data_IF_609073416874
#
_entry.id   IF_609073416874
#
_cell.length_a   1.000
_cell.length_b   1.000
_cell.length_c   1.000
_cell.angle_alpha   90.00
_cell.angle_beta   90.00
_cell.angle_gamma   90.00
#
_symmetry.space_group_name_H-M   'P 1'
#
loop_
_entity.id
_entity.type
_entity.pdbx_description
1 polymer ?
#
# COMPACT_ATOMS: atom_id res chain seq x y z
N UNK A 1 16.24 18.70 8.86
CA UNK A 1 15.56 17.71 7.61
C UNK A 1 14.58 17.41 7.07
N UNK A 2 13.42 18.51 6.76
CA UNK A 2 11.95 18.10 6.83
C UNK A 2 11.93 17.74 5.40
N UNK A 3 11.78 16.08 5.40
CA UNK A 3 11.13 15.50 4.20
C UNK A 3 9.83 15.92 3.45
N UNK A 4 9.99 15.95 2.72
CA UNK A 4 8.80 16.25 2.14
C UNK A 4 8.16 15.57 0.73
N UNK A 5 6.22 15.76 1.62
CA UNK A 5 5.70 14.29 1.15
C UNK A 5 4.82 14.58 0.04
N UNK A 6 5.17 16.10 -0.76
CA UNK A 6 4.77 16.22 -1.73
C UNK A 6 4.32 15.74 -3.53
N UNK A 7 4.84 14.24 -3.77
CA UNK A 7 5.63 13.25 -4.44
C UNK A 7 4.68 11.99 -4.30
N UNK A 8 3.70 11.60 -3.42
CA UNK A 8 2.75 10.85 -3.20
C UNK A 8 1.11 10.93 -4.62
N UNK A 9 1.65 9.95 -5.71
CA UNK A 9 0.44 9.32 -6.57
C UNK A 9 0.92 9.42 -8.42
N UNK A 10 0.45 8.67 -8.69
CA UNK A 10 -0.22 8.72 -10.08
C UNK A 10 0.64 8.56 -11.07
N UNK A 11 1.85 9.37 -11.24
CA UNK A 11 2.68 9.47 -12.14
C UNK A 11 3.93 8.60 -12.74
N UNK A 12 4.16 7.43 -12.29
CA UNK A 12 5.50 6.34 -12.54
C UNK A 12 5.67 5.18 -12.41
N UNK A 13 4.72 4.58 -12.50
CA UNK A 13 4.83 3.03 -13.12
C UNK A 13 4.25 2.09 -11.54
N UNK A 14 3.44 0.91 -11.95
CA UNK A 14 2.87 0.16 -10.65
C UNK A 14 4.44 -0.06 -9.87
N UNK A 15 4.21 -0.46 -8.51
CA UNK A 15 4.96 -0.97 -7.33
C UNK A 15 5.72 0.42 -6.93
N UNK A 16 5.73 1.53 -7.50
CA UNK A 16 6.82 2.98 -6.87
C UNK A 16 5.14 3.72 -6.48
N UNK A 17 4.22 3.35 -6.07
CA UNK A 17 3.52 4.37 -6.14
C UNK A 17 2.50 4.38 -4.63
N UNK A 18 3.13 3.44 -3.57
CA UNK A 18 2.72 3.65 -2.52
C UNK A 18 3.51 2.57 -1.54
N UNK A 19 4.15 3.10 -0.85
CA UNK A 19 4.09 2.19 0.69
C UNK A 19 3.19 2.19 1.60
N UNK A 20 2.36 1.16 0.91
CA UNK A 20 1.30 0.75 2.06
C UNK A 20 0.20 1.76 1.77
N UNK A 21 -0.44 1.86 0.28
CA UNK A 21 -1.43 2.64 0.03
C UNK A 21 -2.91 2.22 1.20
N UNK A 22 -3.06 1.39 1.78
CA UNK A 22 -4.24 1.10 2.97
C UNK A 22 -3.14 1.77 4.31
N UNK A 23 -2.21 1.03 4.51
CA UNK A 23 -1.51 1.85 5.81
C UNK A 23 -1.03 3.33 5.96
N UNK A 24 -0.91 3.84 4.81
CA UNK A 24 -0.66 5.20 4.94
C UNK A 24 -1.77 5.84 5.18
N UNK A 25 -3.10 5.35 4.59
CA UNK A 25 -4.48 6.31 4.72
C UNK A 25 -4.81 6.24 6.25
N UNK A 26 -4.50 4.41 6.89
CA UNK A 26 -5.39 4.23 7.89
C UNK A 26 -4.21 4.55 9.31
N UNK A 27 -3.04 4.27 9.30
CA UNK A 27 -1.60 4.14 9.86
C UNK A 27 -0.60 5.23 9.80
N UNK A 28 -0.75 6.51 8.70
CA UNK A 28 -0.26 7.25 8.35
C UNK A 28 1.02 7.46 7.66
N UNK A 29 1.79 8.09 7.09
CA UNK A 29 3.16 8.04 5.90
C UNK A 29 4.32 7.32 7.22
N UNK A 30 4.85 6.05 6.87
CA UNK A 30 5.81 5.06 7.47
C UNK A 30 6.80 5.92 7.27
N UNK A 31 7.42 7.45 7.59
CA UNK A 31 8.37 8.19 7.04
C UNK A 31 9.59 7.74 8.29
N UNK A 32 9.33 8.05 9.09
CA UNK A 32 10.39 7.20 10.60
C UNK A 32 9.95 6.33 11.13
N UNK A 33 10.62 5.63 11.70
CA UNK A 33 10.72 4.66 12.66
C UNK A 33 10.08 2.87 12.08
N UNK A 34 9.98 3.27 10.88
CA UNK A 34 9.28 1.81 10.27
C UNK A 34 10.88 1.35 9.06
N UNK A 35 10.79 0.16 9.07
CA UNK A 35 11.17 -0.61 8.08
C UNK A 35 10.52 -1.51 7.30
N UNK A 36 11.18 -1.29 6.30
CA UNK A 36 10.08 -2.10 4.98
C UNK A 36 10.40 -2.69 4.54
N UNK A 37 9.84 -3.98 4.20
CA UNK A 37 10.22 -5.14 2.92
C UNK A 37 9.00 -4.99 2.38
N UNK A 38 9.28 -5.26 0.73
CA UNK A 38 8.59 -5.04 -0.34
C UNK A 38 8.44 -6.38 -0.95
N UNK A 39 7.81 -7.44 -1.75
CA UNK A 39 7.86 -7.87 -2.31
C UNK A 39 6.61 -8.04 -3.16
N UNK A 40 7.32 -7.76 -4.62
CA UNK A 40 6.16 -7.74 -5.97
C UNK A 40 5.95 -8.55 -6.81
N UNK A 41 4.96 -9.09 -7.21
CA UNK A 41 4.67 -10.10 -8.51
C UNK A 41 3.61 -9.33 -9.22
N UNK A 42 4.07 -9.33 -11.06
CA UNK A 42 3.72 -8.94 -11.65
C UNK A 42 3.86 -10.02 -13.14
N UNK A 43 2.22 -10.10 -13.37
CA UNK A 43 2.41 -11.62 -14.67
C UNK A 43 1.12 -10.85 -16.04
N UNK A 44 2.24 -10.70 -17.00
CA UNK A 44 1.00 -10.58 -18.41
C UNK A 44 0.31 -11.72 -18.59
N UNK A 45 -1.05 -11.70 -18.16
CA UNK A 45 -1.48 -13.20 -18.65
C UNK A 45 -1.96 -12.71 -20.34
N UNK A 46 -1.94 -11.95 -20.90
CA UNK A 46 -2.68 -11.61 -22.17
C UNK A 46 -1.67 -9.81 -22.79
N UNK A 47 -1.40 -10.13 -23.81
CA UNK A 47 -1.14 -8.85 -24.55
C UNK A 47 -1.92 -7.09 -23.80
N UNK A 48 -3.43 -7.25 -23.29
CA UNK A 48 -3.80 -6.57 -23.08
C UNK A 48 -4.72 -6.45 -21.82
N UNK A 49 -3.95 -7.63 -20.90
CA UNK A 49 -4.41 -7.99 -19.38
C UNK A 49 -3.11 -7.82 -18.78
N UNK A 50 -2.84 -7.42 -17.68
CA UNK A 50 -1.62 -7.80 -16.72
C UNK A 50 -2.41 -7.89 -14.96
N UNK A 51 -1.83 -8.74 -14.43
CA UNK A 51 -2.07 -9.05 -12.90
C UNK A 51 -0.86 -8.70 -12.36
N UNK A 52 -1.19 -8.06 -11.07
CA UNK A 52 0.04 -7.87 -9.94
C UNK A 52 -0.87 -7.77 -8.83
N UNK A 53 0.51 -8.32 -7.90
CA UNK A 53 0.10 -7.84 -6.44
C UNK A 53 1.80 -7.33 -6.05
N UNK A 54 1.21 -7.10 -4.35
CA UNK A 54 2.47 -6.16 -3.83
C UNK A 54 1.94 -6.95 -2.40
N UNK A 55 3.09 -7.46 -1.86
CA UNK A 55 3.00 -7.41 -0.31
C UNK A 55 3.96 -6.97 0.38
N UNK A 56 3.77 -6.31 1.24
CA UNK A 56 4.44 -5.14 2.55
C UNK A 56 4.37 -6.15 3.86
N UNK A 57 5.96 -5.86 4.97
CA UNK A 57 6.13 -6.12 5.71
C UNK A 57 7.00 -4.35 6.50
N UNK A 58 5.45 -4.07 7.53
CA UNK A 58 6.22 -3.39 8.47
C UNK A 58 6.49 -3.32 9.71
N UNK A 59 7.86 -3.19 9.88
CA UNK A 59 8.56 -3.51 11.21
C UNK A 59 9.40 -2.39 12.16
N UNK A 60 9.01 -1.87 13.06
CA UNK A 60 9.55 -0.82 14.14
C UNK A 60 10.86 -1.28 13.98
N UNK A 61 11.54 -0.75 14.28
CA UNK A 61 13.26 -0.01 14.30
C UNK A 61 13.20 -0.22 15.22
N UNK A 62 12.84 1.24 16.40
CA UNK A 62 12.91 1.19 18.03
C UNK A 62 11.54 1.10 18.35
N UNK A 63 11.32 -0.02 19.26
CA UNK A 63 10.43 -0.39 19.87
C UNK A 63 9.55 0.25 21.34
N UNK A 64 10.50 1.64 21.73
CA UNK A 64 10.48 2.48 22.78
C UNK A 64 9.81 3.61 22.45
N UNK A 65 9.07 3.56 20.94
CA UNK A 65 8.52 4.50 20.35
C UNK A 65 7.27 3.84 19.40
N UNK A 66 6.36 4.51 19.24
CA UNK A 66 5.00 3.98 18.59
C UNK A 66 5.70 2.59 17.53
N UNK A 67 4.65 1.70 17.81
CA UNK A 67 4.64 0.87 16.84
C UNK A 67 4.01 0.63 15.58
N UNK A 68 4.19 0.50 14.24
CA UNK A 68 4.48 0.62 12.97
C UNK A 68 4.35 -0.88 12.62
N UNK A 69 4.12 -1.78 13.47
CA UNK A 69 4.12 -3.17 12.60
C UNK A 69 2.52 -3.55 12.11
N UNK A 70 2.88 -4.08 10.66
CA UNK A 70 1.87 -4.23 10.33
C UNK A 70 2.19 -5.26 8.67
N UNK A 71 1.36 -6.10 8.12
CA UNK A 71 1.22 -6.17 6.33
C UNK A 71 0.53 -5.66 5.70
N UNK A 72 0.96 -5.62 5.15
CA UNK A 72 -0.43 -5.12 3.35
C UNK A 72 -0.23 -6.24 2.72
N UNK A 73 -1.11 -6.24 1.92
CA UNK A 73 -1.45 -7.08 0.72
C UNK A 73 -2.53 -6.16 -0.38
N UNK A 74 -1.78 -6.03 -1.79
CA UNK A 74 -2.48 -5.20 -2.67
C UNK A 74 -2.36 -5.82 -3.71
N UNK A 75 -3.65 -6.34 -4.44
CA UNK A 75 -3.96 -6.90 -5.65
C UNK A 75 -4.56 -5.72 -6.76
N UNK A 76 -3.94 -6.25 -8.24
CA UNK A 76 -4.42 -5.12 -8.70
C UNK A 76 -4.91 -6.11 -10.11
N UNK A 77 -5.07 -5.47 -11.15
CA UNK A 77 -5.26 -5.24 -12.60
C UNK A 77 -5.13 -4.54 -13.15
N UNK A 78 -4.55 -4.39 -14.68
CA UNK A 78 -4.52 -3.63 -15.65
C UNK A 78 -4.90 -3.90 -17.12
N UNK A 79 -6.31 -3.73 -17.18
CA UNK A 79 -6.99 -4.17 -18.26
C UNK A 79 -7.12 -2.65 -19.44
N UNK A 80 -6.75 -3.15 -20.10
CA UNK A 80 -6.51 -2.59 -21.29
C UNK A 80 -7.45 -2.76 -22.59
N UNK A 81 -9.29 -2.00 -22.38
CA UNK A 81 -10.37 -2.32 -22.85
C UNK A 81 -10.04 -1.98 -24.32
N UNK A 82 -9.23 -0.58 -24.90
CA UNK A 82 -8.79 -0.87 -26.20
C UNK A 82 -7.31 0.15 -26.28
N UNK A 83 -6.75 0.52 -27.46
CA UNK A 83 -5.49 1.48 -27.35
C UNK A 83 -5.35 2.59 -26.37
N UNK A 84 -6.82 3.20 -25.43
CA UNK A 84 -6.53 4.42 -25.35
C UNK A 84 -7.37 4.59 -24.31
N UNK A 85 -7.88 3.38 -23.63
CA UNK A 85 -8.52 2.93 -22.52
C UNK A 85 -8.36 2.07 -21.75
N UNK A 86 -7.71 2.18 -20.25
CA UNK A 86 -7.37 1.16 -19.51
C UNK A 86 -8.63 1.22 -18.08
N UNK A 87 -8.79 0.06 -17.47
CA UNK A 87 -9.79 0.05 -16.32
C UNK A 87 -8.87 -0.42 -15.89
N UNK A 88 -8.37 -0.40 -14.11
CA UNK A 88 -7.46 -0.47 -13.16
C UNK A 88 -7.96 -0.76 -12.03
N UNK A 89 -9.10 -1.84 -11.61
CA UNK A 89 -9.18 -2.23 -10.43
C UNK A 89 -8.00 -3.00 -9.44
N UNK A 90 -8.23 -1.97 -8.56
CA UNK A 90 -7.44 -2.05 -7.05
C UNK A 90 -8.05 -2.88 -5.84
N UNK A 91 -7.83 -4.01 -5.03
CA UNK A 91 -7.92 -4.33 -3.52
C UNK A 91 -6.74 -4.33 -2.58
N UNK A 92 -6.68 -3.78 -1.67
CA UNK A 92 -5.56 -3.38 -0.61
C UNK A 92 -6.25 -3.79 0.53
N UNK A 93 -5.68 -5.11 1.35
CA UNK A 93 -5.81 -5.02 2.84
C UNK A 93 -4.61 -4.90 3.80
N UNK A 94 -4.73 -4.26 4.85
CA UNK A 94 -3.73 -3.72 5.70
C UNK A 94 -4.38 -4.48 6.70
N UNK A 95 -3.13 -4.90 7.78
CA UNK A 95 -3.61 -5.47 9.29
C UNK A 95 -2.04 -5.34 9.91
N UNK A 96 -2.73 -4.24 10.57
CA UNK A 96 -1.60 -3.72 11.75
C UNK A 96 -1.67 -4.47 12.68
N UNK A 97 -0.75 -4.74 13.43
CA UNK A 97 -0.25 -5.52 14.97
C UNK A 97 -1.07 -4.59 16.35
N UNK A 98 -0.96 -3.29 16.05
CA UNK A 98 -1.55 -2.66 17.35
C UNK A 98 -2.35 -0.80 16.54
N UNK A 99 -2.80 -1.27 17.46
CA UNK A 99 -3.90 0.11 17.54
C UNK A 99 -3.25 1.41 18.11
N UNK A 100 -3.75 2.72 18.44
CA UNK A 100 -3.94 3.91 19.29
C UNK A 100 -4.16 3.49 20.20
N UNK A 101 -4.52 2.72 21.07
CA UNK A 101 -5.42 2.20 22.16
C UNK A 101 -4.09 0.99 22.65
N UNK A 102 -3.14 0.80 21.80
CA UNK A 102 -2.35 -0.71 22.44
C UNK A 102 -0.78 -0.27 21.72
N UNK A 103 -0.73 0.97 21.59
CA UNK A 103 0.38 1.70 21.31
C UNK A 103 1.13 1.53 19.91
N UNK A 104 0.13 1.55 19.19
CA UNK A 104 0.38 1.68 17.53
C UNK A 104 -0.04 3.15 17.28
N UNK A 105 0.03 2.98 15.44
CA UNK A 105 -0.06 3.76 15.04
C UNK A 105 -1.93 4.20 13.96
N UNK A 106 -2.44 3.00 14.10
CA UNK A 106 -3.52 2.53 13.72
C UNK A 106 -4.65 3.30 14.80
N UNK A 107 -5.73 3.89 13.92
CA UNK A 107 -6.71 4.29 14.63
C UNK A 107 -7.95 4.01 14.80
N UNK A 108 -8.66 3.82 15.27
CA UNK A 108 -9.95 2.93 16.20
C UNK A 108 -9.77 1.51 16.61
N UNK A 109 -8.84 0.53 15.56
CA UNK A 109 -8.54 -0.76 15.91
C UNK A 109 -7.49 -1.25 15.35
N UNK A 110 -7.03 -2.44 15.94
CA UNK A 110 -6.14 -3.57 15.41
C UNK A 110 -6.89 -4.32 14.01
N UNK A 111 -7.42 -4.14 13.33
CA UNK A 111 -8.61 -5.40 12.21
C UNK A 111 -7.78 -4.97 10.95
N UNK A 112 -7.98 -5.41 10.27
CA UNK A 112 -7.79 -5.64 9.00
C UNK A 112 -8.54 -4.55 8.37
N UNK A 113 -7.99 -3.48 7.83
CA UNK A 113 -8.60 -2.52 6.88
C UNK A 113 -8.77 -3.21 5.97
N UNK A 114 -9.62 -2.70 5.03
CA UNK A 114 -9.71 -3.24 3.39
C UNK A 114 -10.03 -1.84 2.78
N UNK A 115 -9.32 -1.66 1.56
CA UNK A 115 -9.34 -0.68 0.34
C UNK A 115 -9.78 -1.12 -0.48
N UNK A 116 -10.69 -0.38 -1.37
CA UNK A 116 -10.64 -1.03 -3.31
C UNK A 116 -10.72 0.85 -3.70
N UNK A 117 -10.27 0.53 -4.74
CA UNK A 117 -10.46 1.67 -5.66
C UNK A 117 -10.36 1.20 -7.47
N UNK A 118 -11.01 1.72 -8.16
CA UNK A 118 -11.08 1.90 -9.68
C UNK A 118 -10.62 3.14 -10.46
N UNK A 119 -9.45 2.56 -11.29
CA UNK A 119 -8.75 3.88 -11.99
C UNK A 119 -9.06 3.83 -13.28
N UNK A 120 -9.74 4.86 -14.07
CA UNK A 120 -10.10 4.34 -15.67
C UNK A 120 -8.81 5.71 -16.10
N UNK A 121 -8.05 5.30 -17.27
CA UNK A 121 -6.83 6.02 -17.95
C UNK A 121 -7.00 6.28 -19.09
#
# INVERSE_FOLDING_TARGET
DQYDPMFYGNTVGFGTWFQGEVAGNYAGPFNKNADIHQVSYMMNLKENFMLGALAYKFKTVNKSLTNVDGHELDVFSVWSVNKKFNVIPLVGFYKPKHDIHSGGTQNYDDKTNVYAQLILQ
#
